data_IF_246577747196
#
_entry.id   IF_246577747196
#
_cell.length_a   1.000
_cell.length_b   1.000
_cell.length_c   1.000
_cell.angle_alpha   90.00
_cell.angle_beta   90.00
_cell.angle_gamma   90.00
#
_symmetry.space_group_name_H-M   'P 1'
#
loop_
_entity.id
_entity.type
_entity.pdbx_description
1 polymer ?
#
# COMPACT_ATOMS: atom_id res chain seq x y z
N UNK A 1 85.66 -35.34 9.22
CA UNK A 1 85.03 -34.30 8.53
C UNK A 1 83.89 -32.82 8.78
N UNK A 2 84.56 -31.77 8.45
CA UNK A 2 83.77 -30.52 9.21
C UNK A 2 82.45 -30.28 8.25
N UNK A 3 81.33 -30.20 8.70
CA UNK A 3 80.34 -29.06 7.89
C UNK A 3 79.59 -28.43 8.47
N UNK A 4 80.32 -27.03 8.40
CA UNK A 4 79.82 -25.84 8.83
C UNK A 4 78.10 -25.83 8.53
N UNK A 5 77.58 -25.47 9.70
CA UNK A 5 76.09 -24.92 9.80
C UNK A 5 76.35 -23.39 9.66
N UNK A 6 76.09 -22.50 8.31
CA UNK A 6 76.46 -21.61 8.30
C UNK A 6 74.61 -20.34 8.53
N UNK A 7 74.68 -20.60 9.95
CA UNK A 7 73.00 -19.98 10.10
C UNK A 7 73.48 -18.52 9.37
N UNK A 8 72.67 -18.10 8.77
CA UNK A 8 72.05 -16.92 8.08
C UNK A 8 71.49 -16.10 9.37
N UNK A 9 71.76 -15.34 9.70
CA UNK A 9 71.24 -14.58 10.78
C UNK A 9 70.85 -13.51 10.15
N UNK A 10 69.79 -13.46 9.24
CA UNK A 10 69.07 -12.44 8.78
C UNK A 10 68.97 -10.99 9.93
N UNK A 11 69.75 -10.10 9.59
CA UNK A 11 69.92 -8.65 10.35
C UNK A 11 68.52 -8.21 9.82
N UNK A 12 67.66 -8.42 11.19
CA UNK A 12 66.33 -7.63 10.96
C UNK A 12 66.70 -5.96 11.33
N UNK A 13 66.84 -5.33 10.51
CA UNK A 13 66.88 -3.85 10.60
C UNK A 13 65.49 -3.49 11.12
N UNK A 14 65.30 -3.30 12.85
CA UNK A 14 64.01 -2.53 13.19
C UNK A 14 63.78 -1.14 12.80
N UNK A 15 63.91 -1.69 11.80
CA UNK A 15 63.36 0.45 10.82
C UNK A 15 62.19 0.77 11.85
N UNK A 16 62.29 1.50 13.09
CA UNK A 16 61.17 2.09 13.88
C UNK A 16 60.54 2.92 12.93
N UNK A 17 58.99 3.38 13.15
CA UNK A 17 58.08 4.09 12.50
C UNK A 17 58.88 5.73 12.46
N UNK A 18 58.62 6.41 11.29
CA UNK A 18 59.15 7.95 11.51
C UNK A 18 57.59 8.48 12.03
N UNK A 19 58.10 9.66 12.71
CA UNK A 19 56.79 10.40 13.34
C UNK A 19 55.92 10.91 12.08
N UNK A 20 56.23 11.31 10.95
CA UNK A 20 55.82 11.64 9.36
C UNK A 20 54.70 10.51 9.31
N UNK A 21 55.51 9.23 9.17
CA UNK A 21 54.74 7.96 8.65
C UNK A 21 53.62 7.70 9.12
N UNK A 22 53.41 7.48 10.72
CA UNK A 22 52.21 7.58 11.88
C UNK A 22 51.47 8.75 11.41
N UNK A 23 51.65 10.13 11.34
CA UNK A 23 50.77 10.95 11.22
C UNK A 23 50.14 11.03 9.65
N UNK A 24 50.77 10.67 8.72
CA UNK A 24 50.21 10.09 7.20
C UNK A 24 49.29 9.20 7.12
N UNK A 25 49.67 7.76 8.58
CA UNK A 25 48.88 6.94 8.43
C UNK A 25 47.62 7.40 8.79
N UNK A 26 47.44 8.05 9.80
CA UNK A 26 46.41 8.77 11.26
C UNK A 26 45.20 9.44 10.01
N UNK A 27 45.89 10.34 9.30
CA UNK A 27 45.27 10.78 8.38
C UNK A 27 44.21 10.14 7.58
N UNK A 28 45.29 9.09 6.68
CA UNK A 28 44.49 8.33 5.68
C UNK A 28 43.31 7.39 6.55
N UNK A 29 43.80 6.82 7.35
CA UNK A 29 42.47 5.99 8.14
C UNK A 29 41.24 6.58 8.48
N UNK A 30 41.64 7.89 9.02
CA UNK A 30 40.19 8.84 9.33
C UNK A 30 39.47 9.03 7.91
N UNK A 31 40.54 9.56 7.11
CA UNK A 31 39.40 9.84 5.98
C UNK A 31 38.67 8.86 5.61
N UNK A 32 39.56 7.38 5.33
CA UNK A 32 38.83 6.34 5.50
C UNK A 32 37.26 5.81 5.86
N UNK A 33 37.81 5.89 7.50
CA UNK A 33 36.60 5.63 8.59
C UNK A 33 35.60 6.76 7.99
N UNK A 34 35.79 7.70 7.53
CA UNK A 34 34.91 8.95 7.51
C UNK A 34 33.90 8.63 6.05
N UNK A 35 34.54 8.40 5.08
CA UNK A 35 33.93 7.77 3.82
C UNK A 35 32.98 6.59 3.87
N UNK A 36 33.47 5.50 4.77
CA UNK A 36 32.68 4.15 5.38
C UNK A 36 31.65 4.36 5.86
N UNK A 37 31.63 5.24 7.30
CA UNK A 37 30.75 5.76 7.62
C UNK A 37 29.97 6.40 7.21
N UNK A 38 29.88 7.27 6.55
CA UNK A 38 28.72 8.33 5.88
C UNK A 38 28.28 6.99 4.46
N UNK A 39 28.79 6.06 4.13
CA UNK A 39 27.99 5.19 2.82
C UNK A 39 27.35 4.18 3.84
N UNK A 40 27.99 3.66 4.94
CA UNK A 40 27.13 2.59 6.20
C UNK A 40 25.52 3.78 6.24
N UNK A 41 25.35 4.60 6.66
CA UNK A 41 24.53 5.50 6.79
C UNK A 41 23.70 5.59 5.74
N UNK A 42 24.28 5.98 4.97
CA UNK A 42 23.41 6.18 3.37
C UNK A 42 22.68 4.67 2.98
N UNK A 43 23.65 3.62 3.27
CA UNK A 43 22.80 2.17 2.61
C UNK A 43 21.59 1.86 4.12
N UNK A 44 21.87 2.39 5.39
CA UNK A 44 20.82 2.32 6.57
C UNK A 44 19.09 2.71 6.05
N UNK A 45 19.95 4.17 5.28
CA UNK A 45 18.79 4.95 5.43
C UNK A 45 18.08 4.56 4.00
N UNK A 46 18.06 3.98 2.87
CA UNK A 46 18.06 3.41 1.78
C UNK A 46 17.17 1.81 1.94
N UNK A 47 17.66 0.88 3.21
CA UNK A 47 17.11 -0.10 3.75
C UNK A 47 15.77 0.58 4.28
N UNK A 48 15.42 1.38 5.40
CA UNK A 48 14.57 1.98 6.05
C UNK A 48 13.50 2.04 5.09
N UNK A 49 13.89 3.16 4.10
CA UNK A 49 12.99 3.41 3.69
C UNK A 49 12.18 2.26 2.79
N UNK A 50 12.86 1.43 2.16
CA UNK A 50 12.57 -0.16 1.26
C UNK A 50 11.50 -0.82 2.43
N UNK A 51 11.89 -0.65 3.43
CA UNK A 51 11.50 -1.36 4.36
C UNK A 51 9.57 -1.11 4.93
N UNK A 52 9.96 0.33 4.68
CA UNK A 52 8.43 1.49 5.16
C UNK A 52 7.86 1.40 4.03
N UNK A 53 8.17 1.06 2.65
CA UNK A 53 7.34 0.88 1.60
C UNK A 53 7.29 -0.37 1.24
N UNK A 54 8.06 -1.26 1.56
CA UNK A 54 7.23 -2.89 1.27
C UNK A 54 5.82 -2.93 2.57
N UNK A 55 6.03 -2.32 3.63
CA UNK A 55 4.47 -2.19 4.35
C UNK A 55 3.36 -1.33 4.20
N UNK A 56 4.10 -0.22 3.17
CA UNK A 56 2.36 0.29 2.65
C UNK A 56 2.11 -0.05 1.53
N UNK A 57 3.27 -0.87 0.92
CA UNK A 57 2.41 -1.55 -0.35
C UNK A 57 1.52 -3.20 0.44
N UNK A 58 1.79 -3.53 0.97
CA UNK A 58 1.39 -4.95 1.90
C UNK A 58 0.16 -4.10 2.57
N UNK A 59 0.21 -3.05 2.69
CA UNK A 59 -1.45 -2.63 3.75
C UNK A 59 -1.95 -1.90 2.78
N UNK A 60 -1.71 -1.62 1.60
CA UNK A 60 -2.71 -1.61 0.02
C UNK A 60 -3.03 -2.66 -0.03
N UNK A 61 -2.62 -3.14 -0.69
CA UNK A 61 -2.64 -4.78 -1.01
C UNK A 61 -3.20 -5.62 -0.08
N UNK A 62 -3.33 -5.81 0.88
CA UNK A 62 -4.54 -6.68 1.54
C UNK A 62 -6.00 -6.02 1.56
N UNK A 63 -5.93 -4.63 1.79
CA UNK A 63 -7.45 -3.34 1.56
C UNK A 63 -8.06 -3.73 0.14
N UNK A 64 -7.04 -3.88 -0.88
CA UNK A 64 -7.25 -4.07 -2.39
C UNK A 64 -8.31 -5.55 -2.09
N UNK A 65 -7.62 -6.77 -1.41
CA UNK A 65 -7.87 -7.66 -1.51
C UNK A 65 -9.47 -7.40 -0.57
N UNK A 66 -9.72 -6.89 0.47
CA UNK A 66 -10.89 -6.82 1.12
C UNK A 66 -12.10 -6.26 0.51
N UNK A 67 -11.94 -5.09 -0.40
CA UNK A 67 -12.55 -4.67 -1.50
C UNK A 67 -13.01 -5.61 -2.44
N UNK A 68 -11.85 -6.09 -2.97
CA UNK A 68 -12.43 -7.45 -4.06
C UNK A 68 -13.44 -8.47 -3.31
N UNK A 69 -13.04 -8.63 -2.34
CA UNK A 69 -13.97 -9.69 -1.24
C UNK A 69 -15.01 -9.21 -1.08
N UNK A 70 -15.54 -7.72 -0.95
CA UNK A 70 -16.79 -6.84 -0.38
C UNK A 70 -17.54 -6.61 -1.67
N UNK A 71 -16.70 -6.72 -2.75
CA UNK A 71 -17.52 -6.55 -4.44
C UNK A 71 -18.00 -8.17 -4.67
N UNK A 72 -17.00 -9.13 -4.22
CA UNK A 72 -17.69 -10.92 -4.34
C UNK A 72 -19.00 -11.00 -3.49
N UNK A 73 -18.52 -10.38 -2.34
CA UNK A 73 -20.16 -10.46 -1.48
C UNK A 73 -21.33 -10.36 -1.32
N UNK A 74 -21.36 -8.95 -2.04
CA UNK A 74 -22.37 -7.94 -2.95
C UNK A 74 -22.85 -8.94 -3.96
N UNK A 75 -23.73 -9.40 -3.60
CA UNK A 75 -24.49 -10.48 -4.15
C UNK A 75 -26.08 -10.02 -4.76
N UNK A 76 -26.57 -10.29 -6.26
CA UNK A 76 -28.13 -9.31 -5.80
C UNK A 76 -29.29 -9.85 -4.84
N UNK A 77 -28.82 -11.45 -4.20
CA UNK A 77 -29.55 -11.27 -2.98
C UNK A 77 -29.39 -10.86 -1.74
N UNK A 78 -28.33 -10.25 -1.35
CA UNK A 78 -27.73 -9.78 -0.67
C UNK A 78 -28.55 -8.24 -0.45
N UNK A 79 -28.80 -7.74 -1.56
CA UNK A 79 -29.43 -6.11 -1.35
C UNK A 79 -30.66 -6.27 -1.13
N UNK A 80 -30.71 -5.13 -0.21
CA UNK A 80 -32.35 -5.16 0.56
C UNK A 80 -33.46 -4.90 -0.20
N UNK A 81 -34.73 -5.25 -0.11
CA UNK A 81 -35.84 -5.00 -0.60
C UNK A 81 -36.25 -3.59 -0.97
N UNK A 82 -35.24 -2.81 0.20
CA UNK A 82 -35.94 -0.95 -0.25
C UNK A 82 -35.02 -0.72 -1.31
N UNK A 83 -33.98 -1.26 -1.85
CA UNK A 83 -32.91 -0.94 -2.87
C UNK A 83 -33.25 -1.50 -4.20
N UNK A 84 -33.85 -2.85 -4.26
CA UNK A 84 -34.53 -3.61 -5.02
C UNK A 84 -35.85 -2.81 -5.74
N UNK A 85 -36.36 -2.49 -4.96
CA UNK A 85 -38.15 -1.93 -5.08
C UNK A 85 -37.96 -0.41 -6.08
N UNK A 86 -37.37 -0.35 -7.01
CA UNK A 86 -37.34 0.63 -7.79
C UNK A 86 -38.60 0.84 -8.66
N UNK A 87 -39.23 2.06 -8.91
CA UNK A 87 -40.36 2.26 -9.89
C UNK A 87 -40.18 1.74 -11.24
N UNK A 88 -41.08 0.79 -11.37
CA UNK A 88 -41.82 -0.08 -12.63
C UNK A 88 -40.78 -1.64 -12.59
N UNK A 89 -40.33 -1.69 -10.99
CA UNK A 89 -40.04 -2.97 -10.74
C UNK A 89 -38.76 -3.43 -11.29
N UNK A 90 -37.94 -2.32 -11.56
CA UNK A 90 -36.23 -2.51 -11.65
C UNK A 90 -36.14 -2.12 -10.76
N UNK A 91 -34.56 -2.58 -10.15
CA UNK A 91 -33.82 -2.56 -8.65
C UNK A 91 -33.11 -1.57 -9.27
N UNK A 92 -33.36 -0.36 -8.27
CA UNK A 92 -32.47 0.74 -7.84
C UNK A 92 -30.55 0.88 -7.94
N UNK A 93 -30.74 -0.41 -7.64
CA UNK A 93 -29.11 -0.89 -7.65
C UNK A 93 -28.49 -1.63 -8.79
N UNK A 94 -29.54 -2.12 -9.79
CA UNK A 94 -29.30 -2.43 -11.11
C UNK A 94 -29.24 -1.16 -12.31
N UNK A 95 -29.79 0.02 -11.78
CA UNK A 95 -29.86 1.01 -12.21
C UNK A 95 -28.34 2.32 -12.21
N UNK A 96 -27.86 1.78 -10.96
CA UNK A 96 -26.99 2.45 -10.84
C UNK A 96 -25.97 1.75 -10.02
N UNK A 97 -25.26 0.82 -9.97
CA UNK A 97 -24.40 -0.38 -9.80
C UNK A 97 -22.88 0.18 -9.76
N UNK A 98 -22.69 1.37 -9.80
CA UNK A 98 -21.31 1.95 -9.86
C UNK A 98 -21.42 2.84 -8.32
N UNK A 99 -22.13 3.58 -8.34
CA UNK A 99 -22.61 4.35 -7.54
C UNK A 99 -23.08 3.73 -6.02
N UNK A 100 -23.87 2.27 -6.09
CA UNK A 100 -24.05 1.58 -5.06
C UNK A 100 -22.76 0.71 -4.43
N UNK A 101 -22.15 0.37 -5.17
CA UNK A 101 -20.80 -0.44 -4.63
C UNK A 101 -19.72 0.73 -3.80
N UNK A 102 -19.70 1.84 -4.96
CA UNK A 102 -18.69 3.56 -4.13
C UNK A 102 -19.32 3.60 -2.39
N UNK A 103 -20.67 3.88 -2.71
CA UNK A 103 -21.31 4.44 -1.54
C UNK A 103 -21.17 3.18 -0.02
N UNK A 104 -21.78 1.74 -0.94
CA UNK A 104 -20.94 0.49 -0.23
C UNK A 104 -19.81 0.34 0.89
N UNK A 105 -18.95 0.43 0.05
CA UNK A 105 -17.50 0.45 0.17
C UNK A 105 -17.05 1.91 1.10
N UNK A 106 -17.60 2.89 0.98
CA UNK A 106 -17.62 4.04 1.81
C UNK A 106 -18.10 3.81 3.40
N UNK A 107 -19.31 3.22 3.19
CA UNK A 107 -19.70 3.16 4.63
C UNK A 107 -19.14 1.53 4.97
N UNK A 108 -18.36 0.99 4.84
CA UNK A 108 -17.56 -0.10 5.50
C UNK A 108 -19.17 -1.45 5.47
N UNK A 109 -19.49 -1.52 3.92
CA UNK A 109 -20.59 -2.68 4.23
C UNK A 109 -22.27 -2.04 4.88
N UNK A 110 -22.31 -1.02 5.88
CA UNK A 110 -23.44 -0.42 6.53
C UNK A 110 -23.67 0.21 5.69
N UNK A 111 -24.82 -0.19 4.99
CA UNK A 111 -26.36 1.05 4.40
C UNK A 111 -27.28 0.70 4.80
N UNK A 112 -27.93 1.83 5.10
CA UNK A 112 -29.24 2.33 5.14
C UNK A 112 -30.45 1.28 4.80
N UNK A 113 -31.20 1.03 5.19
CA UNK A 113 -32.01 -0.49 4.10
C UNK A 113 -32.88 0.53 3.35
N UNK A 114 -33.62 1.84 3.46
CA UNK A 114 -34.20 2.34 2.68
C UNK A 114 -33.81 3.39 1.80
N UNK A 115 -32.52 3.84 1.84
CA UNK A 115 -32.06 4.89 1.26
C UNK A 115 -30.56 4.50 1.19
N UNK A 116 -29.78 3.81 0.10
CA UNK A 116 -28.44 3.97 0.06
C UNK A 116 -27.55 4.74 0.23
N UNK A 117 -27.97 6.24 -0.31
CA UNK A 117 -27.58 7.30 -0.45
C UNK A 117 -27.15 8.45 0.52
N UNK A 118 -28.01 7.83 2.18
CA UNK A 118 -27.91 8.11 3.35
C UNK A 118 -27.27 7.74 3.93
N UNK A 119 -26.95 8.00 5.60
CA UNK A 119 -26.09 7.11 6.48
C UNK A 119 -26.67 5.82 7.09
N UNK A 120 -26.33 4.83 7.45
CA UNK A 120 -26.95 3.69 7.81
C UNK A 120 -27.90 3.96 9.05
N UNK A 121 -27.50 4.48 10.21
CA UNK A 121 -27.86 4.93 11.04
C UNK A 121 -28.40 3.60 11.88
N UNK A 122 -29.27 3.75 12.84
CA UNK A 122 -29.70 2.56 13.54
C UNK A 122 -30.47 1.64 12.69
N UNK A 123 -30.84 1.69 11.01
CA UNK A 123 -31.67 0.69 10.50
C UNK A 123 -31.04 0.69 9.65
N UNK A 124 -29.55 0.27 9.48
CA UNK A 124 -28.15 -0.64 8.84
C UNK A 124 -28.64 -1.73 8.39
N UNK A 125 -28.28 -2.36 7.18
CA UNK A 125 -27.89 -3.55 6.86
C UNK A 125 -26.64 -3.86 6.94
N UNK A 126 -26.09 -4.59 6.94
CA UNK A 126 -24.65 -4.98 6.88
C UNK A 126 -24.70 -6.05 5.29
N UNK A 127 -23.83 -5.41 4.41
CA UNK A 127 -23.73 -5.90 3.46
C UNK A 127 -22.55 -7.21 3.40
N UNK A 128 -21.76 -6.84 3.73
CA UNK A 128 -19.91 -7.23 4.14
C UNK A 128 -19.65 -6.44 5.35
N UNK A 129 -18.49 -7.75 6.16
CA UNK A 129 -18.12 -7.46 6.92
C UNK A 129 -17.19 -5.93 6.85
N UNK A 130 -17.27 -5.07 8.04
CA UNK A 130 -16.28 -3.51 7.88
C UNK A 130 -15.06 -4.16 7.91
N UNK A 131 -14.22 -3.22 7.72
CA UNK A 131 -12.92 -3.19 6.76
C UNK A 131 -12.97 -2.10 7.18
N UNK A 132 -11.07 -1.29 7.81
CA UNK A 132 -10.89 -0.34 7.95
C UNK A 132 -9.77 0.60 6.21
N UNK A 133 -9.88 1.51 6.60
CA UNK A 133 -8.89 2.05 5.30
C UNK A 133 -7.34 1.97 5.93
N UNK A 134 -6.94 0.95 4.59
CA UNK A 134 -5.38 0.84 4.96
C UNK A 134 -4.84 1.99 5.86
N UNK A 135 -3.54 2.00 6.95
CA UNK A 135 -2.48 2.87 7.87
C UNK A 135 -1.51 1.73 8.08
N UNK A 136 -0.36 2.27 8.30
CA UNK A 136 0.62 2.26 8.97
C UNK A 136 0.83 3.19 10.10
N UNK A 137 2.06 2.50 10.64
CA UNK A 137 2.41 3.39 12.06
C UNK A 137 2.78 4.83 11.58
N UNK A 138 3.16 5.13 10.66
CA UNK A 138 4.27 6.53 9.88
C UNK A 138 3.93 6.84 8.55
N UNK A 139 3.01 6.32 8.15
CA UNK A 139 2.54 6.73 6.81
C UNK A 139 0.67 7.05 6.80
N UNK A 140 0.19 7.92 6.63
CA UNK A 140 -1.41 8.41 6.38
C UNK A 140 -1.44 7.39 5.25
N UNK A 141 -2.67 6.67 5.13
CA UNK A 141 -2.92 6.02 3.53
C UNK A 141 -4.88 7.04 3.08
N UNK A 142 -4.78 7.91 2.61
CA UNK A 142 -5.88 8.69 2.37
C UNK A 142 -6.88 7.71 0.96
N UNK A 143 -7.70 7.14 1.59
CA UNK A 143 -8.71 6.44 0.52
C UNK A 143 -9.67 6.88 -0.02
N UNK A 144 -9.92 7.13 -1.12
CA UNK A 144 -11.19 7.40 -1.45
C UNK A 144 -12.42 6.91 -2.44
N UNK A 145 -13.50 6.66 -2.50
CA UNK A 145 -14.21 5.98 -3.28
C UNK A 145 -15.15 7.03 -4.46
N UNK A 146 -14.91 6.55 -5.70
CA UNK A 146 -15.62 7.72 -6.90
C UNK A 146 -16.04 6.41 -7.65
N UNK A 147 -17.20 7.12 -8.37
CA UNK A 147 -17.80 6.20 -9.57
C UNK A 147 -18.02 7.17 -10.84
N UNK A 148 -18.02 5.93 -12.00
CA UNK A 148 -18.84 6.91 -13.32
C UNK A 148 -19.83 5.89 -13.70
N UNK A 149 -20.61 6.64 -13.93
CA UNK A 149 -22.24 5.95 -13.91
C UNK A 149 -22.01 5.63 -15.11
N UNK A 150 -21.83 5.89 -16.58
CA UNK A 150 -21.48 6.07 -17.82
C UNK A 150 -20.63 4.39 -18.26
N UNK A 151 -19.53 4.05 -17.37
CA UNK A 151 -18.59 2.94 -17.50
C UNK A 151 -19.47 1.92 -16.21
N UNK A 152 -20.21 2.09 -15.40
CA UNK A 152 -20.28 1.47 -14.40
C UNK A 152 -18.99 0.94 -13.54
N UNK A 153 -18.01 1.29 -13.42
CA UNK A 153 -17.03 1.33 -12.68
C UNK A 153 -16.69 2.16 -11.42
N UNK A 154 -15.92 1.69 -10.82
CA UNK A 154 -16.14 2.18 -9.11
C UNK A 154 -14.28 2.05 -9.36
N UNK A 155 -13.97 3.12 -8.86
CA UNK A 155 -12.39 3.53 -9.13
C UNK A 155 -12.09 4.23 -7.28
N UNK A 156 -11.63 2.96 -6.37
CA UNK A 156 -10.94 3.17 -5.66
C UNK A 156 -9.27 3.53 -5.79
N UNK A 157 -9.57 5.09 -4.74
CA UNK A 157 -8.37 5.81 -4.62
C UNK A 157 -7.39 5.94 -3.83
N UNK A 158 -6.02 5.55 -3.41
CA UNK A 158 -5.30 5.67 -2.79
C UNK A 158 -4.46 6.69 -2.49
N UNK A 159 -3.79 7.34 -1.74
CA UNK A 159 -2.80 8.93 -1.64
C UNK A 159 -2.42 8.97 -0.36
N UNK A 160 -1.38 8.52 -0.52
CA UNK A 160 0.21 8.44 1.10
C UNK A 160 1.22 9.24 0.34
N UNK A 161 1.93 9.26 1.09
CA UNK A 161 3.16 10.42 0.92
C UNK A 161 4.31 9.16 0.56
N UNK A 162 5.13 9.29 -0.21
CA UNK A 162 6.31 8.47 -0.13
C UNK A 162 7.46 7.97 1.15
N UNK A 163 7.78 6.85 1.15
CA UNK A 163 8.71 6.89 2.31
C UNK A 163 10.25 7.21 2.05
N UNK A 164 9.97 7.44 0.65
CA UNK A 164 11.19 7.78 -0.04
C UNK A 164 11.70 9.51 0.21
N UNK A 165 12.50 10.63 0.55
CA UNK A 165 12.59 12.11 0.88
C UNK A 165 12.13 12.52 -0.77
N UNK A 166 12.23 12.17 -1.53
CA UNK A 166 12.50 12.91 -3.03
C UNK A 166 11.53 12.27 -3.82
N UNK A 167 9.98 11.70 -3.32
CA UNK A 167 9.06 10.92 -4.29
C UNK A 167 8.04 11.93 -3.99
N UNK A 168 7.45 12.66 -3.08
CA UNK A 168 6.61 13.37 -2.79
C UNK A 168 5.28 12.50 -2.56
N UNK A 169 4.37 13.01 -3.20
CA UNK A 169 3.00 11.92 -2.64
C UNK A 169 2.98 10.62 -4.10
N UNK A 170 2.22 9.83 -3.78
CA UNK A 170 2.09 9.03 -4.91
C UNK A 170 1.17 8.41 -4.68
N UNK A 171 0.15 8.19 -6.07
CA UNK A 171 -1.69 7.47 -5.67
C UNK A 171 -1.30 5.98 -6.62
N UNK A 172 -2.32 5.83 -5.85
CA UNK A 172 -2.76 4.38 -6.49
C UNK A 172 -4.20 4.03 -6.85
N UNK A 173 -4.45 3.78 -7.89
CA UNK A 173 -6.31 3.56 -8.26
C UNK A 173 -6.32 2.09 -8.35
N UNK A 174 -7.44 1.70 -8.03
CA UNK A 174 -8.08 0.37 -8.41
C UNK A 174 -9.62 0.65 -9.24
N UNK A 175 -9.59 -0.02 -10.33
CA UNK A 175 -10.96 0.26 -10.92
C UNK A 175 -11.90 -1.31 -10.50
N UNK A 176 -12.82 -1.10 -10.57
CA UNK A 176 -13.71 -2.01 -9.86
C UNK A 176 -15.10 -2.00 -10.56
N UNK A 177 -15.85 -3.36 -11.07
CA UNK A 177 -17.00 -3.33 -12.15
C UNK A 177 -18.13 -4.26 -11.50
N UNK A 178 -18.95 -3.49 -10.61
CA UNK A 178 -19.46 -4.22 -9.62
C UNK A 178 -20.10 -5.58 -10.10
N UNK A 179 -19.60 -6.43 -9.09
CA UNK A 179 -20.06 -8.33 -9.86
C UNK A 179 -21.39 -8.65 -10.12
N UNK A 180 -22.25 -7.95 -8.93
CA UNK A 180 -23.84 -8.23 -8.89
C UNK A 180 -24.43 -7.65 -10.23
N UNK A 181 -24.00 -6.43 -10.84
CA UNK A 181 -24.20 -6.34 -12.54
C UNK A 181 -24.51 -7.36 -12.96
N UNK A 182 -23.86 -8.07 -13.35
CA UNK A 182 -24.20 -9.80 -14.19
C UNK A 182 -25.49 -10.20 -13.81
N UNK A 183 -25.75 -10.25 -12.62
CA UNK A 183 -27.63 -10.46 -12.39
C UNK A 183 -28.41 -9.76 -12.09
N UNK A 184 -28.48 -8.21 -13.06
CA UNK A 184 -29.48 -7.33 -13.07
C UNK A 184 -30.51 -7.80 -14.71
N UNK A 185 -31.48 -7.87 -14.71
CA UNK A 185 -31.92 -8.10 -15.41
C UNK A 185 -31.91 -7.06 -16.71
N UNK A 186 -31.64 -7.18 -18.26
CA UNK A 186 -31.97 -6.64 -19.28
C UNK A 186 -32.46 -4.79 -19.38
N UNK A 187 -33.56 -4.99 -18.83
CA UNK A 187 -34.69 -4.07 -18.97
C UNK A 187 -34.50 -3.01 -17.20
N UNK A 188 -33.64 -3.59 -16.84
CA UNK A 188 -33.12 -2.80 -15.49
C UNK A 188 -32.13 -1.69 -15.34
N UNK A 189 -31.29 -2.30 -16.65
CA UNK A 189 -29.60 -2.03 -17.06
C UNK A 189 -29.91 -1.21 -17.93
N UNK A 190 -30.77 -0.53 -18.91
CA UNK A 190 -31.46 0.31 -19.67
C UNK A 190 -31.93 1.35 -19.80
N UNK A 191 -32.31 1.91 -18.65
CA UNK A 191 -33.22 2.60 -18.33
C UNK A 191 -32.22 3.50 -17.59
N UNK A 192 -31.41 4.75 -18.35
CA UNK A 192 -30.67 5.79 -18.44
C UNK A 192 -31.32 7.00 -18.61
#
# INVERSE_FOLDING_TARGET
MASLLTTLRTNKTQKGFTLIETLIAGVLLTLVMTAVGRMGVSALAGSSNLAERRRVEEAIENHIQLVQQADSLLTYDQIPAGHKNGENGASRACRYPAEYLATALEQEGAMNASNWRGDAGSNGTELFPAFQTPKTKTTEIETTYSFDEDKAIVTVTYNFDAPESNIGKETRSLELSPNFQSYCTPYEASAS
#
